data_IF_304443270299
#
_entry.id   IF_304443270299
#
_cell.length_a   1.000
_cell.length_b   1.000
_cell.length_c   1.000
_cell.angle_alpha   90.00
_cell.angle_beta   90.00
_cell.angle_gamma   90.00
#
_symmetry.space_group_name_H-M   'P 1'
#
loop_
_entity.id
_entity.type
_entity.pdbx_description
1 polymer ?
#
# COMPACT_ATOMS: atom_id res chain seq x y z
N UNK A 1 -25.66 -3.95 14.81
CA UNK A 1 -25.46 -2.58 15.79
C UNK A 1 -24.33 -2.14 15.53
N UNK A 2 -24.53 -0.93 14.52
CA UNK A 2 -22.98 -0.11 14.30
C UNK A 2 -23.49 1.09 14.73
N UNK A 3 -22.80 1.73 16.03
CA UNK A 3 -22.72 2.76 16.46
C UNK A 3 -23.82 3.94 16.67
N UNK A 4 -24.55 3.43 18.21
CA UNK A 4 -26.04 4.58 18.35
C UNK A 4 -25.55 6.02 18.27
N UNK A 5 -24.42 6.56 17.70
CA UNK A 5 -24.19 7.87 18.86
C UNK A 5 -24.08 8.94 16.97
N UNK A 6 -24.82 9.03 16.50
CA UNK A 6 -25.56 10.39 15.23
C UNK A 6 -26.53 10.30 15.77
N UNK A 7 -26.85 10.76 17.07
CA UNK A 7 -27.72 11.86 17.36
C UNK A 7 -27.56 12.79 17.80
N UNK A 8 -27.86 14.17 17.16
CA UNK A 8 -28.04 15.56 17.51
C UNK A 8 -26.68 16.71 17.44
N UNK A 9 -26.71 17.46 16.06
CA UNK A 9 -25.98 18.58 16.07
C UNK A 9 -27.13 19.58 16.23
N UNK A 10 -27.07 20.48 17.30
CA UNK A 10 -28.01 21.42 16.98
C UNK A 10 -27.33 22.64 16.22
N UNK A 11 -28.13 23.17 15.27
CA UNK A 11 -27.24 24.05 14.45
C UNK A 11 -27.09 25.65 14.80
N UNK A 12 -25.82 25.63 15.42
CA UNK A 12 -25.71 26.76 15.62
C UNK A 12 -24.68 27.68 14.15
N UNK A 13 -25.90 28.67 13.53
CA UNK A 13 -25.55 29.23 12.25
C UNK A 13 -23.90 30.06 12.65
N UNK A 14 -22.74 29.49 12.29
CA UNK A 14 -21.65 30.43 12.45
C UNK A 14 -21.24 30.50 10.53
N UNK A 15 -20.91 31.84 10.03
CA UNK A 15 -20.49 32.16 9.02
C UNK A 15 -19.66 30.62 8.08
N UNK A 16 -19.98 31.25 6.65
CA UNK A 16 -19.36 29.78 5.88
C UNK A 16 -17.91 29.75 5.86
N UNK A 17 -17.06 29.33 6.98
CA UNK A 17 -16.06 28.68 7.07
C UNK A 17 -15.35 27.75 6.03
N UNK A 18 -14.55 27.78 4.95
CA UNK A 18 -13.68 27.60 3.78
C UNK A 18 -13.61 25.60 4.43
N UNK A 19 -14.54 25.09 3.84
CA UNK A 19 -14.06 23.72 4.92
C UNK A 19 -13.42 23.04 4.07
N UNK A 20 -12.48 22.25 4.53
CA UNK A 20 -11.31 21.11 4.01
C UNK A 20 -11.79 20.26 3.05
N UNK A 21 -12.24 19.49 2.13
CA UNK A 21 -12.69 18.20 1.23
C UNK A 21 -12.45 17.33 2.05
N UNK A 22 -12.90 16.18 2.49
CA UNK A 22 -12.08 14.93 3.02
C UNK A 22 -10.89 14.71 2.65
N UNK A 23 -10.89 14.56 1.14
CA UNK A 23 -9.76 14.06 0.38
C UNK A 23 -8.40 14.48 0.76
N UNK A 24 -9.00 16.09 0.89
CA UNK A 24 -7.54 17.36 0.72
C UNK A 24 -6.95 17.00 2.22
N UNK A 25 -8.09 16.97 3.47
CA UNK A 25 -7.09 16.58 4.87
C UNK A 25 -6.77 15.19 4.80
N UNK A 26 -7.49 14.01 4.40
CA UNK A 26 -6.47 12.77 4.36
C UNK A 26 -5.18 12.69 3.51
N UNK A 27 -5.01 13.84 2.82
CA UNK A 27 -3.87 13.83 1.38
C UNK A 27 -2.75 14.49 2.67
N UNK A 28 -3.48 15.63 3.07
CA UNK A 28 -2.35 16.60 4.32
C UNK A 28 -2.23 15.62 5.32
N UNK A 29 -2.84 14.48 5.37
CA UNK A 29 -1.93 13.61 6.83
C UNK A 29 -1.24 12.72 6.13
N UNK A 30 -1.45 12.21 5.29
CA UNK A 30 -0.68 11.68 4.18
C UNK A 30 0.67 12.02 3.82
N UNK A 31 1.04 13.49 4.01
CA UNK A 31 1.98 14.29 3.70
C UNK A 31 2.51 14.39 4.85
N UNK A 32 2.07 14.74 6.10
CA UNK A 32 3.01 14.58 7.59
C UNK A 32 3.53 13.18 7.86
N UNK A 33 3.29 12.29 7.17
CA UNK A 33 3.64 11.03 7.50
C UNK A 33 5.13 10.75 6.28
N UNK A 34 4.99 11.79 5.48
CA UNK A 34 6.61 11.23 4.25
C UNK A 34 7.35 11.32 4.74
N UNK A 35 8.08 10.96 5.19
CA UNK A 35 10.02 11.25 5.32
C UNK A 35 10.63 10.61 3.67
N UNK A 36 10.31 12.11 3.56
CA UNK A 36 11.28 11.84 1.60
C UNK A 36 12.72 12.30 2.06
N UNK A 37 13.70 11.27 1.01
CA UNK A 37 15.16 11.52 1.73
C UNK A 37 15.82 10.56 2.92
N UNK A 38 14.47 10.05 3.50
CA UNK A 38 15.22 9.18 4.87
C UNK A 38 15.38 7.91 3.80
N UNK A 39 16.28 7.46 4.13
CA UNK A 39 16.98 5.74 3.77
C UNK A 39 16.26 4.56 4.39
N UNK A 40 15.28 3.93 3.49
CA UNK A 40 14.75 2.75 4.56
C UNK A 40 16.12 1.45 5.20
N UNK A 41 17.26 1.51 4.46
CA UNK A 41 18.22 0.52 4.37
C UNK A 41 18.45 1.59 5.70
N UNK A 42 19.05 2.57 6.40
CA UNK A 42 19.66 3.17 6.80
C UNK A 42 18.89 2.58 8.18
N UNK A 43 17.29 3.06 8.00
CA UNK A 43 16.81 3.26 9.37
C UNK A 43 16.72 1.82 9.90
N UNK A 44 16.51 0.57 8.67
CA UNK A 44 16.80 -1.04 9.38
C UNK A 44 18.21 -1.24 10.19
N UNK A 45 19.19 -0.87 9.50
CA UNK A 45 20.40 -0.63 10.14
C UNK A 45 20.84 -0.45 11.30
N UNK A 46 20.36 0.88 11.85
CA UNK A 46 20.30 1.38 12.81
C UNK A 46 19.12 0.43 14.19
N UNK A 47 18.08 0.08 13.82
CA UNK A 47 17.43 -0.66 14.43
C UNK A 47 17.96 -2.12 14.65
N UNK A 48 18.52 -2.71 13.75
CA UNK A 48 19.69 -3.79 14.01
C UNK A 48 20.70 -3.72 14.33
N UNK A 49 21.21 -2.59 15.14
CA UNK A 49 22.23 -2.25 15.99
C UNK A 49 21.75 -2.42 16.96
N UNK A 50 20.41 -1.48 17.41
CA UNK A 50 19.77 -1.21 18.61
C UNK A 50 19.56 -2.46 19.02
N UNK A 51 19.29 -3.59 18.36
CA UNK A 51 18.75 -5.08 19.09
C UNK A 51 17.32 -5.03 18.98
N UNK A 52 16.84 -3.82 18.39
CA UNK A 52 15.34 -4.10 18.60
C UNK A 52 14.28 -4.22 17.80
N UNK A 53 15.01 -4.94 16.29
CA UNK A 53 14.07 -5.97 15.30
C UNK A 53 14.70 -6.29 14.22
N UNK A 54 14.72 -7.49 14.14
CA UNK A 54 15.13 -8.28 13.31
C UNK A 54 14.58 -8.45 12.20
N UNK A 55 13.20 -8.62 11.53
CA UNK A 55 12.44 -9.13 10.98
C UNK A 55 11.23 -7.81 10.55
N UNK A 56 10.57 -7.16 11.45
CA UNK A 56 9.49 -6.74 11.42
C UNK A 56 9.75 -4.89 11.86
N UNK A 57 10.65 -4.50 10.58
CA UNK A 57 10.86 -2.82 11.22
C UNK A 57 10.42 -1.95 10.02
N UNK A 58 9.24 -1.47 11.15
CA UNK A 58 8.84 -0.28 10.62
C UNK A 58 8.69 1.10 10.93
N UNK A 59 9.37 2.19 9.89
CA UNK A 59 9.65 3.66 10.26
C UNK A 59 8.39 4.28 10.86
N UNK A 60 7.19 3.67 11.05
CA UNK A 60 5.73 4.49 10.68
C UNK A 60 5.59 5.80 9.76
N UNK A 61 6.55 5.64 8.49
CA UNK A 61 6.93 6.79 7.66
C UNK A 61 6.56 6.30 6.44
N UNK A 62 6.47 7.16 5.28
CA UNK A 62 5.99 6.98 3.81
C UNK A 62 7.25 7.41 3.28
N UNK A 63 7.99 6.42 2.61
CA UNK A 63 9.40 6.66 2.46
C UNK A 63 9.43 6.85 0.33
N UNK A 64 7.97 6.89 -0.27
CA UNK A 64 8.08 6.98 -1.73
C UNK A 64 6.55 7.72 -1.54
N UNK A 65 6.55 8.33 -2.52
CA UNK A 65 5.63 8.82 -3.17
C UNK A 65 4.67 8.09 -4.15
N UNK A 66 5.29 7.26 -4.89
CA UNK A 66 4.10 6.42 -5.18
C UNK A 66 3.37 5.35 -4.77
N UNK A 67 3.49 4.76 -3.67
CA UNK A 67 3.27 3.54 -2.12
C UNK A 67 2.03 4.90 -1.81
N UNK A 68 2.49 6.25 -1.60
CA UNK A 68 0.89 7.27 -1.10
C UNK A 68 -0.29 6.87 -1.91
N UNK A 69 0.20 7.37 -3.57
CA UNK A 69 -1.00 7.99 -4.60
C UNK A 69 -2.22 6.37 -4.40
N UNK A 70 -1.58 4.98 -4.23
CA UNK A 70 -2.59 3.77 -4.54
C UNK A 70 -3.52 3.44 -3.59
N UNK A 71 -3.56 3.74 -2.51
CA UNK A 71 -4.16 3.12 -1.65
C UNK A 71 -5.17 4.34 -0.65
N UNK A 72 -4.93 6.10 -1.13
CA UNK A 72 -5.30 6.50 -0.03
C UNK A 72 -6.69 6.77 -0.47
N UNK A 73 -7.46 6.60 -2.03
CA UNK A 73 -8.68 6.74 -1.80
C UNK A 73 -10.02 5.63 -2.16
N UNK A 74 -9.09 4.26 -1.92
CA UNK A 74 -10.17 3.43 -1.77
C UNK A 74 -10.94 3.43 -0.79
N UNK A 75 -10.31 2.95 0.58
CA UNK A 75 -11.01 3.43 2.02
C UNK A 75 -12.09 4.76 1.97
N UNK A 76 -11.32 5.80 1.91
CA UNK A 76 -12.16 7.19 1.93
C UNK A 76 -13.14 7.34 1.25
N UNK A 77 -12.80 6.51 -0.31
CA UNK A 77 -14.50 6.61 -0.89
C UNK A 77 -15.02 5.76 -0.73
N UNK A 78 -14.88 4.73 -0.66
CA UNK A 78 -15.66 3.39 0.30
C UNK A 78 -16.33 4.10 1.70
N UNK A 79 -15.92 4.41 2.30
CA UNK A 79 -16.49 4.98 3.47
C UNK A 79 -17.43 6.28 3.25
N UNK A 80 -17.68 6.76 2.19
CA UNK A 80 -17.96 8.66 1.58
C UNK A 80 -18.81 7.28 1.03
N UNK A 81 -19.09 6.46 0.22
CA UNK A 81 -20.19 5.75 -1.10
C UNK A 81 -21.09 4.99 0.08
N UNK A 82 -20.56 4.47 1.56
CA UNK A 82 -21.26 3.70 1.96
C UNK A 82 -21.62 4.22 3.38
N UNK A 83 -21.24 5.30 4.43
CA UNK A 83 -21.86 5.64 5.46
C UNK A 83 -22.47 7.29 5.21
N UNK A 84 -21.74 7.84 3.92
CA UNK A 84 -21.85 8.96 3.91
C UNK A 84 -21.48 10.53 4.69
N UNK A 85 -20.06 9.41 5.64
CA UNK A 85 -19.09 10.74 6.25
C UNK A 85 -18.11 11.21 5.14
N UNK A 86 -18.24 12.10 5.43
CA UNK A 86 -17.47 13.73 5.44
C UNK A 86 -16.39 14.19 5.87
N UNK A 87 -16.19 13.91 6.81
CA UNK A 87 -15.61 14.81 8.19
C UNK A 87 -14.37 13.36 8.23
N UNK A 88 -12.98 14.06 8.41
CA UNK A 88 -11.97 12.95 8.66
C UNK A 88 -12.40 12.39 10.03
N UNK A 89 -12.37 13.92 10.93
CA UNK A 89 -12.52 13.68 12.91
C UNK A 89 -13.99 12.24 12.95
N UNK A 90 -14.61 12.28 12.39
CA UNK A 90 -15.79 11.36 12.55
C UNK A 90 -15.18 9.46 11.68
N UNK A 91 -14.85 9.53 11.20
CA UNK A 91 -13.81 8.50 10.25
C UNK A 91 -13.15 7.69 11.58
N UNK A 92 -12.01 8.88 11.93
CA UNK A 92 -11.33 8.73 13.40
C UNK A 92 -11.63 8.06 14.15
N UNK A 93 -13.30 8.51 15.11
CA UNK A 93 -13.84 8.03 15.93
C UNK A 93 -14.18 6.81 15.73
N UNK A 94 -14.57 6.16 14.49
CA UNK A 94 -15.07 5.11 14.30
C UNK A 94 -14.27 4.02 13.95
N UNK A 95 -12.96 4.59 13.79
CA UNK A 95 -11.91 3.96 12.68
C UNK A 95 -11.58 2.37 12.64
N UNK A 96 -11.53 1.91 13.84
CA UNK A 96 -11.82 0.43 14.01
C UNK A 96 -12.59 -0.46 13.51
N UNK A 97 -14.43 0.03 13.79
CA UNK A 97 -15.29 -0.52 13.15
C UNK A 97 -15.13 -0.51 11.72
N UNK A 98 -15.06 0.82 11.52
CA UNK A 98 -14.95 1.27 9.62
C UNK A 98 -14.02 0.29 8.71
N UNK A 99 -12.73 -0.02 9.41
CA UNK A 99 -11.30 -0.92 9.29
C UNK A 99 -12.08 -2.27 8.88
N UNK A 100 -12.60 -2.70 9.82
CA UNK A 100 -12.89 -4.01 10.13
C UNK A 100 -14.51 -3.93 9.18
N UNK A 101 -14.84 -3.60 8.90
CA UNK A 101 -16.21 -4.33 7.66
C UNK A 101 -15.78 -3.47 6.50
N UNK A 102 -14.21 -2.64 6.24
CA UNK A 102 -13.91 -2.56 5.17
C UNK A 102 -13.41 -3.96 4.59
N UNK A 103 -12.27 -4.62 5.65
CA UNK A 103 -11.44 -5.51 5.38
C UNK A 103 -12.68 -7.09 5.07
N UNK A 104 -13.82 -7.00 5.93
CA UNK A 104 -14.56 -8.38 5.70
C UNK A 104 -15.24 -7.95 4.20
N UNK A 105 -15.62 -6.71 3.90
CA UNK A 105 -16.31 -7.08 2.64
C UNK A 105 -15.03 -7.34 1.25
N UNK A 106 -13.78 -6.81 1.88
CA UNK A 106 -12.69 -7.06 0.70
C UNK A 106 -12.33 -8.57 0.72
N UNK A 107 -12.60 -9.06 1.55
CA UNK A 107 -12.77 -10.84 2.15
C UNK A 107 -13.81 -11.21 1.27
N UNK A 108 -15.19 -10.92 1.22
CA UNK A 108 -16.36 -11.42 0.63
C UNK A 108 -15.88 -11.25 -0.43
N UNK A 109 -15.55 -10.03 -1.17
CA UNK A 109 -15.08 -9.91 -2.64
C UNK A 109 -13.66 -10.83 -3.25
N UNK A 110 -13.42 -11.16 -2.45
CA UNK A 110 -12.19 -12.85 -2.88
C UNK A 110 -10.96 -11.64 -2.83
N UNK A 111 -10.93 -10.42 -2.53
CA UNK A 111 -9.56 -9.64 -3.06
C UNK A 111 -8.40 -10.73 -2.44
N UNK A 112 -6.85 -10.68 -3.14
CA UNK A 112 -5.66 -11.45 -3.09
C UNK A 112 -5.41 -11.16 -1.38
N UNK A 113 -5.02 -12.35 -0.78
CA UNK A 113 -4.00 -12.42 0.38
C UNK A 113 -3.02 -11.34 0.77
N UNK A 114 -2.79 -11.14 0.41
CA UNK A 114 -1.07 -9.62 -0.66
C UNK A 114 -2.15 -8.78 -0.63
N UNK A 115 -2.82 -8.39 -1.47
CA UNK A 115 -3.84 -7.13 -1.27
C UNK A 115 -5.03 -6.34 -0.33
N UNK A 116 -5.11 -7.46 0.49
CA UNK A 116 -5.73 -7.72 2.04
C UNK A 116 -4.55 -6.73 3.17
N UNK A 117 -3.29 -7.58 3.29
CA UNK A 117 -3.10 -7.32 4.44
C UNK A 117 -2.14 -6.31 3.81
N UNK A 118 -1.88 -5.67 2.49
CA UNK A 118 -1.10 -4.46 2.20
C UNK A 118 -2.06 -3.02 2.71
N UNK A 119 -3.72 -3.26 2.09
CA UNK A 119 -4.69 -2.30 2.42
C UNK A 119 -4.59 -2.08 4.38
N UNK A 120 -4.61 -3.36 4.97
CA UNK A 120 -4.66 -3.47 6.51
C UNK A 120 -3.44 -2.56 7.12
N UNK A 121 -1.93 -2.88 6.46
CA UNK A 121 -1.45 -2.14 6.82
C UNK A 121 -1.23 -0.45 6.67
N UNK A 122 -2.12 0.00 5.47
CA UNK A 122 -1.96 1.15 5.04
C UNK A 122 -3.03 1.58 6.24
N UNK A 123 -4.35 1.21 6.35
CA UNK A 123 -4.90 1.73 7.40
C UNK A 123 -3.92 1.76 8.84
N UNK A 124 -3.37 0.98 9.51
CA UNK A 124 -3.12 1.39 10.72
C UNK A 124 -1.59 2.71 10.41
N UNK A 125 -1.16 2.52 9.09
CA UNK A 125 -0.29 3.70 9.46
C UNK A 125 -1.01 5.01 8.54
N UNK A 126 -2.32 4.96 8.61
CA UNK A 126 -3.18 6.09 8.85
C UNK A 126 -3.51 6.53 9.74
N UNK A 127 -4.04 5.62 10.55
CA UNK A 127 -4.67 6.22 11.85
C UNK A 127 -3.49 6.02 12.81
N UNK A 128 -2.39 5.77 12.21
CA UNK A 128 -1.23 5.89 13.61
C UNK A 128 -1.44 4.60 14.66
N UNK A 129 -2.34 3.60 14.04
CA UNK A 129 -2.95 2.27 14.69
C UNK A 129 -1.93 1.17 14.71
N UNK A 130 -1.29 0.47 15.18
CA UNK A 130 -0.56 -0.81 15.06
C UNK A 130 -1.46 -2.53 15.33
N UNK A 131 -2.66 -2.17 16.45
CA UNK A 131 -3.43 -3.06 16.23
C UNK A 131 -4.52 -2.92 15.73
N UNK A 132 -4.84 -1.80 15.16
CA UNK A 132 -5.91 -1.36 14.28
C UNK A 132 -6.32 -2.69 13.34
N UNK A 133 -8.00 -3.67 13.61
CA UNK A 133 -8.40 -4.19 12.61
C UNK A 133 -7.90 -5.93 12.92
N UNK A 134 -7.00 -5.70 14.40
CA UNK A 134 -6.46 -7.04 14.89
C UNK A 134 -7.75 -8.20 14.78
N UNK A 135 -8.77 -7.64 14.99
CA UNK A 135 -10.22 -8.63 15.46
C UNK A 135 -10.37 -9.70 13.96
N UNK A 136 -9.98 -8.82 12.76
CA UNK A 136 -10.18 -9.54 11.18
C UNK A 136 -9.01 -10.34 11.07
N UNK A 137 -9.39 -11.64 10.85
CA UNK A 137 -8.50 -12.87 10.43
C UNK A 137 -8.63 -12.94 8.86
N UNK A 138 -7.26 -12.10 8.46
CA UNK A 138 -6.94 -12.54 7.17
C UNK A 138 -6.73 -13.75 6.59
N UNK A 139 -6.95 -14.00 5.28
CA UNK A 139 -6.97 -15.02 4.76
C UNK A 139 -4.95 -15.53 4.24
N UNK A 140 -4.68 -16.59 4.66
CA UNK A 140 -2.97 -17.16 4.88
C UNK A 140 -2.54 -16.89 3.56
N UNK A 141 -1.10 -16.22 3.22
CA UNK A 141 -0.49 -16.02 2.39
C UNK A 141 0.08 -17.48 1.60
N UNK A 142 -0.44 -17.98 0.47
CA UNK A 142 0.63 -19.15 0.61
C UNK A 142 1.27 -18.70 -1.16
N UNK A 143 2.82 -19.53 -1.29
CA UNK A 143 3.08 -19.05 -1.91
C UNK A 143 2.95 -19.86 -3.45
N UNK A 144 2.22 -20.88 -3.16
CA UNK A 144 1.52 -21.69 -4.19
C UNK A 144 0.61 -20.78 -4.91
N UNK A 145 -0.40 -20.01 -4.30
CA UNK A 145 -1.57 -19.27 -4.97
C UNK A 145 -1.20 -17.76 -5.39
N UNK A 146 0.36 -17.43 -5.47
CA UNK A 146 0.96 -16.71 -6.00
C UNK A 146 0.58 -16.48 -7.76
N UNK A 147 0.11 -16.13 -8.15
CA UNK A 147 -0.01 -16.30 -9.56
C UNK A 147 0.28 -15.17 -10.52
N UNK A 148 1.79 -15.20 -10.23
CA UNK A 148 2.31 -13.72 -11.40
C UNK A 148 2.74 -14.40 -12.89
N UNK A 149 2.85 -13.54 -13.33
CA UNK A 149 2.71 -13.56 -14.84
C UNK A 149 3.76 -14.43 -15.46
N UNK A 150 4.48 -15.29 -14.56
CA UNK A 150 5.14 -16.54 -15.20
C UNK A 150 4.30 -17.75 -16.31
N UNK A 151 3.15 -17.86 -16.38
CA UNK A 151 2.42 -18.14 -17.20
C UNK A 151 2.07 -16.83 -18.26
N UNK A 152 1.90 -17.27 -19.53
CA UNK A 152 1.69 -16.77 -21.07
C UNK A 152 0.35 -15.51 -20.55
N UNK A 153 0.19 -14.73 -20.36
CA UNK A 153 -0.47 -13.40 -19.97
C UNK A 153 -0.96 -13.56 -21.90
N UNK A 154 -2.50 -13.02 -21.77
CA UNK A 154 -2.65 -12.44 -22.97
C UNK A 154 -2.34 -10.83 -23.44
N UNK A 155 -1.35 -10.33 -22.75
CA UNK A 155 -0.49 -9.16 -23.02
C UNK A 155 0.71 -9.50 -23.54
N UNK A 156 1.20 -10.91 -23.90
CA UNK A 156 2.74 -11.29 -24.47
C UNK A 156 2.17 -11.83 -25.70
N UNK A 157 0.49 -11.96 -25.85
CA UNK A 157 0.28 -12.57 -27.32
C UNK A 157 0.82 -11.96 -28.87
N UNK A 158 1.39 -10.98 -28.97
CA UNK A 158 1.91 -10.05 -29.75
C UNK A 158 3.24 -10.04 -30.10
N UNK A 159 4.04 -10.59 -28.71
CA UNK A 159 5.50 -11.01 -29.12
C UNK A 159 6.19 -12.22 -29.17
N UNK A 160 6.72 -12.18 -29.77
CA UNK A 160 7.77 -13.34 -30.41
C UNK A 160 8.58 -14.06 -30.01
N UNK A 161 8.98 -15.04 -28.99
CA UNK A 161 10.13 -15.36 -28.22
C UNK A 161 10.64 -16.00 -28.69
N UNK A 162 10.44 -16.08 -30.14
CA UNK A 162 11.66 -16.93 -30.91
C UNK A 162 12.44 -15.84 -31.96
N UNK A 163 12.49 -14.49 -31.43
CA UNK A 163 13.23 -13.91 -32.55
C UNK A 163 14.35 -13.30 -30.81
N UNK A 164 13.97 -13.38 -29.88
CA UNK A 164 14.68 -12.97 -28.81
C UNK A 164 15.02 -13.67 -28.05
N UNK A 165 15.79 -15.14 -28.71
CA UNK A 165 16.34 -16.52 -28.00
C UNK A 165 17.71 -15.73 -27.10
N UNK A 166 18.77 -14.76 -27.88
CA UNK A 166 19.89 -14.04 -27.23
C UNK A 166 19.49 -13.33 -25.47
N UNK A 167 18.49 -12.92 -26.11
CA UNK A 167 17.87 -11.55 -24.69
C UNK A 167 17.34 -12.21 -23.53
N UNK A 168 16.80 -13.70 -23.58
CA UNK A 168 16.01 -14.59 -22.56
C UNK A 168 17.37 -15.04 -21.99
N UNK A 169 18.50 -15.73 -22.87
CA UNK A 169 19.66 -16.57 -22.41
C UNK A 169 20.58 -15.19 -21.55
N UNK A 170 20.44 -13.82 -22.06
CA UNK A 170 21.20 -12.83 -21.04
C UNK A 170 19.95 -12.64 -20.03
N UNK A 171 19.12 -12.45 -19.76
CA UNK A 171 18.33 -11.75 -18.61
C UNK A 171 17.90 -12.92 -17.95
N UNK A 172 17.53 -14.74 -18.58
CA UNK A 172 17.88 -15.80 -17.68
C UNK A 172 18.82 -15.84 -16.37
N UNK A 173 20.08 -15.73 -17.37
CA UNK A 173 21.84 -15.70 -16.95
C UNK A 173 22.18 -14.85 -15.70
N UNK A 174 21.57 -13.17 -15.78
CA UNK A 174 22.11 -12.50 -15.12
C UNK A 174 20.72 -12.55 -13.97
N UNK A 175 19.96 -12.48 -14.23
CA UNK A 175 18.36 -12.50 -13.37
C UNK A 175 17.88 -10.86 -13.13
N UNK A 176 18.35 -9.97 -14.42
CA UNK A 176 18.09 -8.94 -13.94
C UNK A 176 16.55 -8.28 -13.90
N UNK A 177 16.34 -7.69 -13.32
CA UNK A 177 15.00 -7.09 -12.99
C UNK A 177 14.71 -5.98 -14.46
N UNK A 178 13.28 -5.84 -14.96
CA UNK A 178 13.23 -5.40 -16.08
C UNK A 178 13.86 -3.93 -15.88
N UNK A 179 13.68 -3.04 -15.19
CA UNK A 179 14.35 -1.91 -15.18
C UNK A 179 15.89 -2.18 -15.00
N UNK A 180 16.54 -2.69 -14.39
CA UNK A 180 17.92 -3.30 -14.67
C UNK A 180 18.14 -3.19 -15.90
N UNK A 181 17.65 -4.31 -16.47
CA UNK A 181 17.71 -4.68 -17.81
C UNK A 181 17.93 -3.75 -18.95
N UNK A 182 16.79 -2.74 -18.54
CA UNK A 182 16.65 -1.41 -19.36
C UNK A 182 17.85 -0.34 -19.22
N UNK A 183 18.37 -0.55 -18.02
CA UNK A 183 19.66 0.40 -18.00
C UNK A 183 21.00 0.12 -18.67
N UNK A 184 21.32 -1.27 -18.70
CA UNK A 184 22.24 -1.84 -19.23
C UNK A 184 22.61 -1.27 -20.24
N UNK A 185 24.13 -1.08 -20.55
CA UNK A 185 24.75 -0.37 -21.60
C UNK A 185 26.07 -1.08 -21.96
N UNK A 186 26.45 -0.73 -23.22
CA UNK A 186 27.62 -1.85 -23.71
C UNK A 186 28.75 -1.44 -23.08
N UNK A 187 29.11 -0.16 -22.18
CA UNK A 187 29.93 0.30 -21.21
C UNK A 187 29.85 -0.60 -20.43
N UNK A 188 28.62 -1.35 -19.81
CA UNK A 188 28.97 -2.24 -18.68
C UNK A 188 28.83 -3.63 -18.73
N UNK A 189 29.26 -3.82 -20.01
CA UNK A 189 30.33 -5.50 -20.65
C UNK A 189 31.08 -5.02 -20.72
N UNK A 190 32.18 -5.91 -19.56
CA UNK A 190 33.55 -6.05 -19.86
C UNK A 190 33.70 -7.90 -20.00
N UNK A 191 35.01 -7.93 -21.29
CA UNK A 191 35.84 -9.04 -20.79
C UNK A 191 36.64 -9.24 -20.02
N UNK A 192 36.13 -10.52 -19.36
CA UNK A 192 36.93 -10.55 -18.56
C UNK A 192 38.23 -11.93 -19.40
N UNK A 193 39.68 -11.41 -19.02
CA UNK A 193 40.45 -12.56 -18.99
C UNK A 193 40.72 -14.12 -18.66
N UNK A 194 40.85 -14.91 -19.27
CA UNK A 194 40.65 -16.19 -18.72
C UNK A 194 41.65 -16.53 -17.80
#
# INVERSE_FOLDING_TARGET
>A
MLCPFLAEQEGIIIGRVHRKILIKEALERFDSLMAIGESRGEAKALCRRAGESTWAFTTGRILSYKTRSVYQEQFLNWVRARYHLSRLKDIDRCAEELACAYLRERIEKSYSPWTLATERSVLRLFFSTPTLAQQVTLPARRREAIRRSRHPEQRVASFQPANWQPLFMFLDATGLRRREAQEVRMSDVIMLPD
#
